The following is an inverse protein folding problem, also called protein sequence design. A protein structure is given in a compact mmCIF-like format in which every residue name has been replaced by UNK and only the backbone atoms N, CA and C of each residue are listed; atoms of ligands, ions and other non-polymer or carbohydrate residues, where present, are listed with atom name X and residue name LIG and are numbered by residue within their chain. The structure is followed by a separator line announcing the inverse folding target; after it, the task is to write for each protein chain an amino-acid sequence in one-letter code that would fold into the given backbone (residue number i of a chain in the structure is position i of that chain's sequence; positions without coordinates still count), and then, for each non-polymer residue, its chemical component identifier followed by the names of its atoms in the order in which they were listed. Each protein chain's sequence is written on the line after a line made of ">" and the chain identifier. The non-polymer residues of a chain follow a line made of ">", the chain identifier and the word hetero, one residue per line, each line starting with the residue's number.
data_IF_412956853293
#
_entry.id   IF_412956853293
#
_cell.length_a   1.000
_cell.length_b   1.000
_cell.length_c   1.000
_cell.angle_alpha   90.00
_cell.angle_beta   90.00
_cell.angle_gamma   90.00
#
_symmetry.space_group_name_H-M   'P 1'
#
loop_
_entity.id
_entity.type
_entity.pdbx_description
1 polymer ?
#
# COMPACT_ATOMS: atom_id res chain seq x y z
N UNK A 1 -21.44 2.24 9.27
CA UNK A 1 -20.37 1.63 10.17
C UNK A 1 -19.59 0.88 10.30
N UNK A 2 -18.25 1.12 10.23
CA UNK A 2 -16.87 0.39 9.66
C UNK A 2 -16.99 -1.22 10.24
N UNK A 3 -17.16 -2.17 8.95
CA UNK A 3 -17.27 -3.55 9.63
C UNK A 3 -15.59 -3.92 10.63
N UNK A 4 -14.47 -3.36 11.02
CA UNK A 4 -13.52 -3.08 11.45
C UNK A 4 -14.22 -3.10 12.98
N UNK A 5 -15.65 -2.44 13.54
CA UNK A 5 -16.11 -1.99 14.69
C UNK A 5 -16.91 -3.37 15.02
N UNK A 6 -16.94 -4.40 14.28
CA UNK A 6 -17.44 -6.03 14.56
C UNK A 6 -16.38 -6.95 15.10
N UNK A 7 -15.48 -6.56 14.95
CA UNK A 7 -13.84 -7.48 14.76
C UNK A 7 -13.75 -7.01 16.24
N UNK A 8 -13.60 -8.55 17.16
CA UNK A 8 -13.27 -8.79 18.78
C UNK A 8 -12.02 -9.43 18.45
N UNK A 9 -10.55 -9.09 19.21
CA UNK A 9 -9.50 -10.29 19.61
C UNK A 9 -10.14 -10.36 20.88
N UNK A 10 -10.27 -11.85 20.88
CA UNK A 10 -10.72 -12.67 22.20
C UNK A 10 -8.70 -13.12 22.33
N UNK A 11 -8.15 -12.37 24.05
CA UNK A 11 -6.83 -12.55 24.03
C UNK A 11 -7.10 -13.66 25.16
N UNK A 12 -6.38 -14.65 24.38
CA UNK A 12 -5.81 -16.22 25.23
C UNK A 12 -4.95 -15.74 26.22
N UNK A 13 -5.48 -15.97 27.22
CA UNK A 13 -4.76 -15.74 28.71
C UNK A 13 -5.02 -17.19 29.32
N UNK A 14 -6.46 -17.61 29.47
CA UNK A 14 -6.22 -19.09 30.26
C UNK A 14 -6.01 -20.57 29.67
N UNK A 15 -5.32 -20.28 27.97
CA UNK A 15 -4.43 -21.86 27.64
C UNK A 15 -2.89 -21.40 27.39
N UNK A 16 -2.74 -20.65 27.21
CA UNK A 16 -1.52 -20.00 27.37
C UNK A 16 -1.39 -18.69 28.19
N UNK A 17 -0.37 -18.48 28.76
CA UNK A 17 -0.07 -17.24 29.69
C UNK A 17 0.49 -16.22 28.76
N UNK A 18 0.17 -14.92 28.73
CA UNK A 18 0.95 -13.87 27.53
C UNK A 18 2.01 -14.20 28.31
N UNK A 19 3.41 -13.71 26.97
CA UNK A 19 4.49 -13.66 27.00
C UNK A 19 5.11 -12.70 27.97
N UNK A 20 6.27 -13.13 28.44
CA UNK A 20 6.83 -11.96 29.31
C UNK A 20 7.13 -10.91 28.63
N UNK A 21 7.26 -9.11 29.30
CA UNK A 21 7.32 -8.45 28.90
C UNK A 21 8.74 -8.08 28.24
N UNK A 22 9.71 -9.02 28.98
CA UNK A 22 11.00 -8.87 27.95
C UNK A 22 11.49 -9.76 27.07
N UNK A 23 10.55 -10.60 26.17
CA UNK A 23 10.35 -11.52 25.54
C UNK A 23 9.94 -10.52 23.70
N UNK A 24 11.46 -10.14 23.04
CA UNK A 24 11.54 -9.54 21.70
C UNK A 24 10.79 -10.28 21.18
N UNK A 25 8.98 -9.62 20.40
CA UNK A 25 8.74 -9.80 19.54
C UNK A 25 8.87 -9.60 18.23
N UNK A 26 9.24 -10.69 17.27
CA UNK A 26 9.83 -10.53 15.74
C UNK A 26 8.46 -10.00 15.10
N UNK A 27 8.42 -9.05 14.62
CA UNK A 27 7.86 -8.34 13.51
C UNK A 27 7.67 -8.44 12.07
N UNK A 28 8.71 -9.24 11.91
CA UNK A 28 9.28 -9.17 10.48
C UNK A 28 8.40 -10.08 9.65
N UNK A 29 8.16 -10.05 8.40
CA UNK A 29 7.44 -10.26 7.88
C UNK A 29 7.75 -10.53 6.25
N UNK A 30 7.42 -12.07 5.60
CA UNK A 30 7.83 -11.91 4.28
C UNK A 30 6.83 -12.34 2.99
N UNK A 31 6.36 -11.40 2.45
CA UNK A 31 5.63 -11.72 1.53
C UNK A 31 6.15 -12.11 -0.01
N UNK A 32 5.16 -13.04 -0.35
CA UNK A 32 5.26 -13.49 -1.75
C UNK A 32 6.83 -14.47 -1.18
N UNK A 33 6.62 -15.34 -0.52
CA UNK A 33 7.92 -16.12 -0.02
C UNK A 33 8.23 -16.88 -1.27
N UNK A 34 7.88 -17.37 -2.27
CA UNK A 34 7.88 -17.91 -3.69
C UNK A 34 8.14 -17.59 -4.70
N UNK A 35 8.35 -16.17 -4.60
CA UNK A 35 8.19 -15.20 -5.54
C UNK A 35 9.77 -15.09 -5.93
N UNK A 36 9.93 -14.79 -7.11
CA UNK A 36 11.79 -14.21 -7.60
C UNK A 36 11.76 -13.07 -7.08
N UNK A 37 11.35 -12.57 -6.37
CA UNK A 37 11.79 -11.27 -5.60
C UNK A 37 10.93 -11.56 -4.64
N UNK A 38 11.02 -11.81 -3.46
CA UNK A 38 10.38 -12.03 -1.76
C UNK A 38 10.62 -10.50 -1.18
N UNK A 39 9.79 -9.92 -0.98
CA UNK A 39 9.57 -8.91 0.11
C UNK A 39 9.66 -8.78 1.11
N UNK A 40 10.68 -8.89 1.60
CA UNK A 40 11.46 -8.62 3.32
C UNK A 40 11.12 -7.51 3.84
N UNK A 41 9.61 -7.67 5.06
CA UNK A 41 9.87 -6.31 6.14
C UNK A 41 9.90 -6.48 7.42
N UNK A 42 10.74 -5.29 7.80
CA UNK A 42 10.48 -5.58 9.54
C UNK A 42 9.09 -5.36 10.18
N UNK A 43 8.35 -4.56 9.87
CA UNK A 43 7.11 -4.65 10.49
C UNK A 43 5.92 -4.79 9.18
N UNK A 44 4.91 -5.83 9.37
CA UNK A 44 3.69 -5.77 8.63
C UNK A 44 3.00 -4.55 8.26
N UNK A 45 3.86 -3.29 8.17
CA UNK A 45 3.26 -1.86 7.91
C UNK A 45 3.77 -1.57 6.71
N UNK A 46 2.83 -0.90 5.52
CA UNK A 46 3.17 -0.63 4.92
C UNK A 46 3.02 0.97 4.10
N UNK A 47 3.35 1.54 3.79
CA UNK A 47 3.01 3.27 3.24
C UNK A 47 2.99 2.76 1.46
N UNK A 48 1.76 2.74 0.80
CA UNK A 48 1.79 2.81 -0.52
C UNK A 48 2.29 4.23 -1.04
N UNK A 49 2.92 4.50 -2.57
CA UNK A 49 3.07 5.84 -2.98
C UNK A 49 1.79 6.11 -4.10
N UNK A 50 1.15 7.41 -4.04
CA UNK A 50 0.15 7.54 -5.23
C UNK A 50 0.74 7.49 -6.61
N UNK A 51 1.89 7.73 -6.37
CA UNK A 51 3.24 8.15 -7.66
C UNK A 51 3.84 7.55 -8.11
N UNK A 52 4.66 7.41 -8.76
CA UNK A 52 5.59 7.04 -9.42
C UNK A 52 6.90 7.18 -9.90
N UNK A 53 7.29 8.90 -9.08
CA UNK A 53 7.86 9.41 -9.48
C UNK A 53 9.49 9.41 -8.98
N UNK A 54 10.45 10.05 -9.92
CA UNK A 54 11.62 9.04 -9.81
C UNK A 54 12.46 9.04 -8.83
N UNK A 55 12.19 10.67 -7.48
CA UNK A 55 12.37 10.98 -6.18
C UNK A 55 11.76 10.25 -5.13
N UNK A 56 10.70 9.72 -5.64
CA UNK A 56 10.78 8.49 -4.64
C UNK A 56 10.86 7.05 -4.74
N UNK A 57 11.18 7.09 -5.91
CA UNK A 57 12.12 5.47 -6.09
C UNK A 57 13.37 5.39 -5.67
N UNK A 58 14.25 6.62 -5.89
CA UNK A 58 15.47 6.99 -4.91
C UNK A 58 15.38 7.33 -3.57
N UNK A 59 14.26 7.45 -2.84
CA UNK A 59 14.22 7.84 -1.57
C UNK A 59 13.86 6.69 -0.88
N UNK A 60 12.80 6.04 -1.21
CA UNK A 60 12.31 4.83 -0.64
C UNK A 60 13.24 3.46 -0.78
N UNK A 61 13.12 2.89 0.38
CA UNK A 61 13.92 1.59 0.66
C UNK A 61 12.58 0.17 -0.23
N UNK A 62 11.50 0.63 -0.21
CA UNK A 62 10.44 -0.09 -0.90
C UNK A 62 9.87 0.89 -1.49
N UNK A 63 9.37 0.48 -2.79
CA UNK A 63 8.48 1.28 -3.65
C UNK A 63 7.16 0.75 -4.08
N UNK A 64 6.11 0.74 -3.83
CA UNK A 64 4.88 0.19 -3.80
C UNK A 64 3.87 0.71 -4.79
N UNK A 65 3.80 0.56 -6.04
CA UNK A 65 2.63 1.53 -7.18
C UNK A 65 1.45 0.80 -6.88
N UNK A 66 0.18 1.59 -7.25
CA UNK A 66 -0.89 1.18 -7.55
C UNK A 66 -1.03 0.73 -8.98
N UNK A 67 -1.66 -0.34 -9.80
CA UNK A 67 -1.80 -0.37 -10.63
C UNK A 67 -3.74 0.47 -11.20
N UNK A 68 -3.26 1.29 -11.82
CA UNK A 68 -4.43 1.84 -12.18
C UNK A 68 -4.95 1.17 -13.25
N UNK A 69 -6.66 1.03 -13.60
CA UNK A 69 -7.32 0.65 -14.79
C UNK A 69 -7.39 2.13 -15.73
N UNK A 70 -7.36 3.31 -15.51
CA UNK A 70 -7.53 4.09 -16.22
C UNK A 70 -6.25 4.88 -17.19
N UNK A 71 -4.98 4.06 -17.18
CA UNK A 71 -4.16 3.49 -18.02
C UNK A 71 -2.63 4.77 -17.67
N UNK A 72 -2.57 5.41 -16.51
CA UNK A 72 -1.46 5.59 -15.38
C UNK A 72 -0.52 4.30 -15.18
N UNK A 73 0.39 4.53 -14.79
CA UNK A 73 0.96 3.31 -13.92
C UNK A 73 0.91 1.56 -14.34
N UNK A 74 0.53 1.38 -15.91
CA UNK A 74 0.10 0.65 -16.57
C UNK A 74 1.61 -0.09 -17.14
N UNK A 75 2.24 0.52 -17.39
CA UNK A 75 3.97 0.20 -18.80
C UNK A 75 4.73 -0.45 -17.56
N UNK A 76 4.61 -1.74 -18.46
CA UNK A 76 5.95 -2.41 -18.38
C UNK A 76 7.68 -1.86 -17.31
N UNK A 77 7.76 -0.90 -18.17
CA UNK A 77 8.69 -0.48 -17.52
C UNK A 77 8.68 0.53 -16.57
N UNK A 78 7.45 1.42 -15.91
CA UNK A 78 7.08 1.85 -15.09
C UNK A 78 7.21 0.81 -13.59
N UNK A 79 6.14 -0.45 -14.13
CA UNK A 79 6.06 -1.33 -12.75
C UNK A 79 7.59 -1.91 -12.77
N UNK A 80 8.10 -2.74 -13.23
CA UNK A 80 9.40 -3.49 -13.24
C UNK A 80 9.84 -2.55 -12.21
N UNK A 81 10.07 -1.22 -12.20
CA UNK A 81 11.20 -0.30 -10.96
C UNK A 81 10.54 -0.43 -9.85
N UNK A 82 8.78 -1.09 -9.69
CA UNK A 82 8.20 -1.42 -8.35
C UNK A 82 8.92 -2.81 -7.64
N UNK A 83 9.03 -2.94 -6.29
CA UNK A 83 9.01 -3.52 -5.16
C UNK A 83 7.59 -4.66 -4.92
N UNK A 84 6.47 -4.22 -4.77
CA UNK A 84 5.32 -5.15 -5.14
C UNK A 84 4.11 -3.67 -6.13
N UNK A 85 3.34 -4.26 -6.45
CA UNK A 85 2.21 -3.89 -7.21
C UNK A 85 0.71 -3.95 -6.16
N UNK A 86 0.21 -2.53 -6.09
CA UNK A 86 -1.27 -3.14 -5.45
C UNK A 86 -2.32 -3.26 -6.63
N UNK A 87 -2.87 -4.33 -6.32
CA UNK A 87 -4.30 -4.57 -7.31
C UNK A 87 -5.27 -4.59 -6.71
N UNK A 88 -6.51 -3.38 -7.07
CA UNK A 88 -7.36 -2.98 -6.35
C UNK A 88 -8.89 -3.95 -7.07
N UNK A 89 -9.15 -4.73 -6.55
CA UNK A 89 -10.42 -5.81 -6.90
C UNK A 89 -11.84 -4.85 -6.41
N UNK A 90 -12.29 -4.95 -7.40
CA UNK A 90 -14.22 -3.86 -7.30
C UNK A 90 -13.99 -3.08 -7.79
N UNK A 91 -15.25 -1.97 -7.75
CA UNK A 91 -15.64 -0.47 -7.99
C UNK A 91 -15.59 0.29 -6.91
N UNK A 92 -14.99 0.56 -5.78
CA UNK A 92 -15.21 1.59 -4.81
C UNK A 92 -14.19 1.99 -4.62
N UNK A 93 -13.29 1.74 -6.07
CA UNK A 93 -12.20 2.23 -6.18
C UNK A 93 -11.62 3.77 -7.20
N UNK A 94 -12.70 4.35 -7.29
CA UNK A 94 -12.50 4.98 -8.59
C UNK A 94 -12.83 6.65 -7.90
N UNK A 95 -12.56 6.65 -6.75
CA UNK A 95 -12.83 7.83 -6.27
C UNK A 95 -11.99 8.76 -6.94
N UNK A 96 -10.80 8.50 -6.60
CA UNK A 96 -9.62 9.33 -7.13
C UNK A 96 -9.36 9.71 -8.07
N UNK A 97 -9.70 8.41 -9.56
CA UNK A 97 -9.89 8.97 -10.96
C UNK A 97 -10.95 9.73 -11.58
N UNK A 98 -12.09 10.18 -10.66
CA UNK A 98 -13.54 10.76 -11.29
C UNK A 98 -13.01 12.26 -11.35
N UNK A 99 -12.40 12.86 -10.08
CA UNK A 99 -12.08 14.30 -10.27
C UNK A 99 -11.21 15.14 -11.33
N UNK A 100 -10.14 13.87 -11.81
CA UNK A 100 -9.49 14.17 -13.14
C UNK A 100 -10.36 13.91 -14.22
N UNK A 101 -10.89 12.78 -14.47
CA UNK A 101 -11.70 12.44 -15.68
C UNK A 101 -13.25 13.61 -16.07
N UNK A 102 -13.45 14.98 -14.57
CA UNK A 102 -14.27 15.79 -15.06
C UNK A 102 -13.74 16.68 -15.37
N UNK A 103 -12.60 16.99 -16.08
CA UNK A 103 -11.60 17.88 -16.92
C UNK A 103 -11.91 19.20 -16.06
N UNK A 104 -11.32 19.12 -14.81
CA UNK A 104 -11.61 20.48 -13.49
C UNK A 104 -10.34 20.70 -14.03
N UNK A 105 -9.51 21.90 -14.63
CA UNK A 105 -8.56 22.48 -14.60
C UNK A 105 -8.08 23.33 -13.65
N UNK A 106 -7.50 23.01 -12.60
CA UNK A 106 -6.88 24.47 -11.39
C UNK A 106 -7.02 25.53 -11.98
N UNK A 107 -7.47 26.28 -11.52
CA UNK A 107 -7.82 27.62 -12.03
C UNK A 107 -6.43 28.44 -11.72
N UNK A 108 -5.30 28.45 -12.57
CA UNK A 108 -4.45 29.35 -11.87
C UNK A 108 -4.99 30.73 -11.34
N UNK A 109 -4.66 31.16 -10.61
CA UNK A 109 -4.47 32.60 -9.87
C UNK A 109 -4.05 33.76 -10.53
N UNK A 110 -3.00 33.83 -11.47
CA UNK A 110 -2.44 34.57 -12.01
C UNK A 110 -2.95 34.31 -13.75
N UNK A 111 -4.10 33.95 -13.74
CA UNK A 111 -4.78 33.68 -15.42
C UNK A 111 -6.13 35.21 -15.20
N UNK A 112 -5.45 36.44 -15.85
CA UNK A 112 -5.99 37.61 -15.58
C UNK A 112 -7.33 37.49 -16.59
#
# INVERSE_FOLDING_TARGET
>A
MSPWKKLLLNPVHLYRLPVENKVTIDTSVIIGKNAKKPLKLAVPIIISGMSLLKEEREAAKYLIGQYSRGGKNTKPEELRQLNAIEIQLGQGARASNYLEDMGVREHNPMDV
#
